data_IF_073801476370
#
_entry.id   IF_073801476370
#
_cell.length_a   1.000
_cell.length_b   1.000
_cell.length_c   1.000
_cell.angle_alpha   90.00
_cell.angle_beta   90.00
_cell.angle_gamma   90.00
#
_symmetry.space_group_name_H-M   'P 1'
#
loop_
_entity.id
_entity.type
_entity.pdbx_description
1 polymer ?
#
# COMPACT_ATOMS: atom_id res chain seq x y z
N UNK A 1 -26.01 -32.83 -22.91
CA UNK A 1 -25.05 -32.71 -23.49
C UNK A 1 -23.77 -31.79 -23.43
N UNK A 2 -22.87 -32.62 -23.09
CA UNK A 2 -21.66 -32.27 -22.34
C UNK A 2 -21.00 -31.27 -23.56
N UNK A 3 -20.54 -29.97 -22.84
CA UNK A 3 -20.11 -29.08 -23.67
C UNK A 3 -18.05 -28.59 -23.48
N UNK A 4 -17.50 -29.98 -23.64
CA UNK A 4 -16.24 -30.10 -23.59
C UNK A 4 -15.87 -30.52 -25.12
N UNK A 5 -14.41 -30.03 -24.67
CA UNK A 5 -13.31 -30.81 -25.97
C UNK A 5 -13.70 -31.99 -26.28
N UNK A 6 -13.19 -32.88 -27.51
CA UNK A 6 -12.95 -33.91 -27.82
C UNK A 6 -12.04 -35.20 -26.86
N UNK A 7 -11.44 -34.78 -26.40
CA UNK A 7 -10.66 -35.28 -25.36
C UNK A 7 -11.32 -34.99 -23.64
N UNK A 8 -11.87 -33.89 -23.46
CA UNK A 8 -12.42 -33.97 -21.91
C UNK A 8 -13.72 -33.26 -22.16
N UNK A 9 -15.10 -34.40 -22.49
CA UNK A 9 -16.21 -33.89 -22.49
C UNK A 9 -17.71 -33.03 -21.27
N UNK A 10 -16.72 -33.55 -20.26
CA UNK A 10 -16.82 -32.50 -19.04
C UNK A 10 -16.11 -31.49 -18.69
N UNK A 11 -15.57 -30.59 -19.70
CA UNK A 11 -14.42 -29.72 -19.29
C UNK A 11 -15.12 -28.26 -19.29
N UNK A 12 -15.14 -27.70 -18.65
CA UNK A 12 -15.76 -26.07 -18.07
C UNK A 12 -17.02 -26.29 -17.71
N UNK A 13 -18.07 -25.19 -18.07
CA UNK A 13 -19.61 -24.95 -17.33
C UNK A 13 -19.54 -23.68 -18.51
N UNK A 14 -21.38 -24.17 -19.06
CA UNK A 14 -21.43 -22.79 -19.57
C UNK A 14 -22.01 -22.06 -18.50
N UNK A 15 -21.81 -20.48 -18.69
CA UNK A 15 -22.63 -19.16 -18.07
C UNK A 15 -23.88 -19.54 -17.92
N UNK A 16 -24.92 -19.45 -16.82
CA UNK A 16 -26.53 -19.97 -16.52
C UNK A 16 -26.93 -17.87 -17.14
N UNK A 17 -26.56 -17.19 -17.06
CA UNK A 17 -27.07 -16.32 -17.67
C UNK A 17 -27.84 -16.38 -19.30
N UNK A 18 -29.27 -16.34 -18.97
CA UNK A 18 -29.91 -16.82 -20.03
C UNK A 18 -29.54 -16.29 -21.73
N UNK A 19 -28.86 -15.18 -21.81
CA UNK A 19 -28.24 -14.53 -23.16
C UNK A 19 -26.72 -14.94 -23.39
N UNK A 20 -26.48 -15.59 -22.28
CA UNK A 20 -24.77 -15.76 -22.65
C UNK A 20 -24.43 -17.16 -23.13
N UNK A 21 -25.15 -18.23 -22.13
CA UNK A 21 -24.62 -19.69 -22.53
C UNK A 21 -23.34 -20.04 -22.87
N UNK A 22 -22.34 -19.24 -22.43
CA UNK A 22 -20.34 -19.41 -23.69
C UNK A 22 -20.21 -20.60 -22.51
N UNK A 23 -19.33 -21.20 -23.30
CA UNK A 23 -18.56 -22.37 -22.16
C UNK A 23 -17.17 -21.84 -21.86
N UNK A 24 -16.91 -21.68 -20.31
CA UNK A 24 -15.87 -21.28 -19.81
C UNK A 24 -15.38 -22.29 -19.05
N UNK A 25 -14.14 -22.43 -19.04
CA UNK A 25 -13.10 -23.13 -18.40
C UNK A 25 -12.77 -23.09 -17.23
N UNK A 26 -13.25 -21.67 -16.40
CA UNK A 26 -12.84 -20.99 -15.42
C UNK A 26 -14.15 -20.57 -14.92
N UNK A 27 -15.37 -21.57 -14.68
CA UNK A 27 -16.69 -21.26 -14.12
C UNK A 27 -16.35 -20.57 -12.78
N UNK A 28 -16.98 -19.42 -12.71
CA UNK A 28 -16.95 -18.46 -11.27
C UNK A 28 -18.76 -18.53 -11.11
N UNK A 29 -18.63 -19.02 -9.53
CA UNK A 29 -19.86 -19.07 -8.81
C UNK A 29 -20.32 -18.19 -8.01
N UNK A 30 -21.37 -17.14 -8.27
CA UNK A 30 -21.76 -16.20 -8.09
C UNK A 30 -22.51 -16.50 -5.84
N UNK A 31 -21.73 -16.29 -5.11
CA UNK A 31 -21.95 -16.26 -3.56
C UNK A 31 -23.49 -15.66 -3.25
N UNK A 32 -23.92 -14.81 -4.30
CA UNK A 32 -25.02 -14.23 -3.73
C UNK A 32 -26.54 -14.93 -4.34
N UNK A 33 -26.50 -15.32 -5.52
CA UNK A 33 -27.34 -16.45 -6.50
C UNK A 33 -27.08 -17.95 -6.86
N UNK A 34 -25.77 -18.23 -6.18
CA UNK A 34 -24.92 -19.68 -6.66
C UNK A 34 -24.87 -19.92 -7.89
N UNK A 35 -25.32 -18.97 -9.26
CA UNK A 35 -25.36 -19.10 -10.82
C UNK A 35 -23.70 -19.40 -10.70
N UNK A 36 -23.25 -20.06 -11.78
CA UNK A 36 -22.10 -20.41 -12.44
C UNK A 36 -22.11 -19.55 -13.54
N UNK A 37 -21.15 -18.61 -13.67
CA UNK A 37 -20.85 -17.32 -14.75
C UNK A 37 -19.55 -17.70 -15.33
N UNK A 38 -19.28 -16.90 -16.45
CA UNK A 38 -18.35 -17.05 -17.31
C UNK A 38 -17.74 -15.66 -16.76
N UNK A 39 -16.47 -15.17 -17.47
CA UNK A 39 -15.48 -14.11 -17.05
C UNK A 39 -16.27 -13.27 -17.27
N UNK A 40 -17.11 -12.72 -18.45
CA UNK A 40 -17.70 -11.73 -18.33
C UNK A 40 -18.84 -11.00 -17.96
N UNK A 41 -19.43 -12.20 -16.99
CA UNK A 41 -20.36 -12.56 -16.56
C UNK A 41 -20.60 -12.61 -14.22
N UNK A 42 -19.40 -12.70 -14.45
CA UNK A 42 -18.82 -12.83 -12.61
C UNK A 42 -19.08 -11.88 -11.93
N UNK A 43 -19.20 -10.26 -12.26
CA UNK A 43 -19.74 -9.48 -11.36
C UNK A 43 -21.37 -9.35 -11.16
N UNK A 44 -21.25 -8.79 -9.68
CA UNK A 44 -23.55 -9.17 -9.76
C UNK A 44 -23.92 -7.81 -10.38
N UNK A 45 -23.06 -6.87 -11.36
CA UNK A 45 -24.56 -6.13 -12.35
C UNK A 45 -24.46 -6.55 -13.19
N UNK A 46 -23.27 -7.32 -13.70
CA UNK A 46 -23.17 -8.28 -15.48
C UNK A 46 -24.35 -8.84 -15.76
N UNK A 47 -24.63 -9.79 -14.10
CA UNK A 47 -25.84 -10.88 -14.36
C UNK A 47 -26.75 -10.24 -13.62
N UNK A 48 -27.51 -9.19 -13.14
CA UNK A 48 -28.38 -8.40 -12.52
C UNK A 48 -28.71 -9.64 -11.50
N UNK A 49 -27.59 -9.82 -10.64
CA UNK A 49 -27.86 -10.55 -9.36
C UNK A 49 -29.07 -10.21 -8.47
N UNK A 50 -29.55 -11.61 -8.03
CA UNK A 50 -31.00 -10.67 -7.07
C UNK A 50 -30.57 -10.43 -5.75
N UNK A 51 -29.25 -10.85 -5.31
CA UNK A 51 -28.88 -10.99 -4.30
C UNK A 51 -27.65 -9.90 -4.06
N UNK A 52 -27.35 -9.12 -5.17
CA UNK A 52 -25.94 -7.87 -5.31
C UNK A 52 -25.70 -7.51 -3.89
N UNK A 53 -26.61 -7.49 -2.79
CA UNK A 53 -26.00 -6.67 -1.55
C UNK A 53 -25.87 -7.57 -0.50
N UNK A 54 -26.01 -8.98 -0.67
CA UNK A 54 -25.92 -10.19 0.44
C UNK A 54 -24.70 -9.61 1.34
N UNK A 55 -23.47 -9.26 0.63
CA UNK A 55 -22.46 -9.31 1.37
C UNK A 55 -21.50 -7.46 1.15
N UNK A 56 -22.60 -7.30 0.88
CA UNK A 56 -21.71 -5.60 0.60
C UNK A 56 -21.55 -4.80 2.44
N UNK A 57 -20.41 -4.45 2.53
CA UNK A 57 -19.63 -3.73 3.50
C UNK A 57 -20.11 -2.50 3.29
N UNK A 58 -20.93 -2.13 4.30
CA UNK A 58 -21.74 -0.39 4.79
C UNK A 58 -21.12 -0.11 5.45
N UNK A 59 -20.11 1.02 5.29
CA UNK A 59 -19.39 1.51 6.09
C UNK A 59 -20.05 2.88 6.41
N UNK A 60 -20.07 3.38 7.87
CA UNK A 60 -20.49 4.89 8.34
C UNK A 60 -19.26 5.92 8.88
N UNK A 61 -19.49 6.72 8.11
CA UNK A 61 -18.37 7.91 8.90
C UNK A 61 -18.67 8.78 9.87
N UNK A 62 -17.82 8.98 10.98
CA UNK A 62 -18.37 9.79 11.96
C UNK A 62 -18.15 11.21 11.60
N UNK A 63 -19.21 11.96 11.94
CA UNK A 63 -18.68 14.26 11.34
C UNK A 63 -17.83 14.13 12.39
N UNK A 64 -17.92 13.86 13.59
CA UNK A 64 -17.12 14.29 14.71
C UNK A 64 -15.82 14.14 14.87
N UNK A 65 -15.17 12.86 14.41
CA UNK A 65 -13.75 12.50 14.44
C UNK A 65 -13.25 11.70 13.16
N UNK A 66 -13.96 11.73 12.32
CA UNK A 66 -14.02 11.27 10.74
C UNK A 66 -13.74 9.49 10.55
N UNK A 67 -14.19 9.11 11.91
CA UNK A 67 -13.71 7.09 11.86
C UNK A 67 -14.62 6.96 10.98
N UNK A 68 -13.96 5.75 10.52
CA UNK A 68 -14.72 4.66 9.82
C UNK A 68 -15.98 3.68 10.80
N UNK A 69 -16.76 3.56 10.52
CA UNK A 69 -17.84 2.73 11.75
C UNK A 69 -18.15 1.28 10.44
N UNK A 70 -17.70 -0.04 10.49
CA UNK A 70 -18.25 -1.05 9.81
C UNK A 70 -19.76 -1.34 10.61
N UNK A 71 -20.56 -1.35 9.43
CA UNK A 71 -21.53 -2.04 10.00
C UNK A 71 -21.33 -3.50 9.69
N UNK A 72 -22.23 -4.17 10.68
CA UNK A 72 -22.18 -5.43 11.01
C UNK A 72 -23.02 -6.30 10.14
N UNK A 73 -22.75 -7.39 8.93
CA UNK A 73 -23.49 -8.40 7.89
C UNK A 73 -24.78 -8.48 8.27
N UNK A 74 -25.31 -8.40 9.44
CA UNK A 74 -26.42 -9.14 10.29
C UNK A 74 -27.50 -7.63 9.85
N UNK A 75 -26.75 -6.61 10.26
CA UNK A 75 -27.85 -5.47 10.48
C UNK A 75 -28.31 -4.82 9.01
N UNK A 76 -29.39 -4.78 9.06
CA UNK A 76 -30.47 -4.19 8.01
C UNK A 76 -30.08 -2.41 7.32
N UNK A 77 -29.04 -1.75 8.33
CA UNK A 77 -28.18 -0.69 8.10
C UNK A 77 -29.61 0.30 7.87
N UNK A 78 -30.95 0.01 9.03
CA UNK A 78 -31.51 1.40 8.76
C UNK A 78 -31.45 2.36 10.13
N UNK A 79 -32.18 3.45 9.33
CA UNK A 79 -31.51 4.70 9.62
C UNK A 79 -31.68 4.78 11.52
N UNK A 80 -32.60 4.10 12.14
CA UNK A 80 -32.56 3.68 13.61
C UNK A 80 -30.98 2.87 14.02
N UNK A 81 -30.63 2.09 13.44
CA UNK A 81 -29.82 1.20 13.94
C UNK A 81 -28.67 2.01 13.78
N UNK A 82 -28.32 2.94 12.44
CA UNK A 82 -27.86 3.79 12.07
C UNK A 82 -26.94 4.70 13.21
N UNK A 83 -27.99 5.49 13.45
CA UNK A 83 -28.16 6.59 14.99
C UNK A 83 -27.85 5.48 16.13
N UNK A 84 -28.11 4.64 16.87
CA UNK A 84 -27.76 3.64 18.02
C UNK A 84 -26.62 3.39 17.66
N UNK A 85 -26.04 3.05 16.65
CA UNK A 85 -24.02 2.94 16.12
C UNK A 85 -23.03 4.19 16.80
N UNK A 86 -23.95 5.30 16.17
CA UNK A 86 -23.14 6.57 16.04
C UNK A 86 -23.28 6.88 18.30
N UNK A 87 -24.53 6.99 18.18
CA UNK A 87 -24.04 7.50 19.95
C UNK A 87 -23.58 5.86 20.74
N UNK A 88 -23.48 4.72 20.09
CA UNK A 88 -22.27 3.39 21.14
C UNK A 88 -20.95 4.11 21.09
N UNK A 89 -20.59 4.57 19.80
CA UNK A 89 -19.67 5.14 18.95
C UNK A 89 -18.85 6.49 19.75
N UNK A 90 -20.10 6.98 20.63
CA UNK A 90 -19.63 8.34 20.74
C UNK A 90 -19.82 8.21 22.53
N UNK A 91 -20.07 7.40 23.56
CA UNK A 91 -20.21 6.82 24.56
C UNK A 91 -19.27 5.79 24.74
N UNK A 92 -18.47 5.12 23.64
CA UNK A 92 -17.28 4.16 23.61
C UNK A 92 -15.89 5.32 24.17
N UNK A 93 -16.08 6.15 23.91
CA UNK A 93 -15.03 7.00 24.25
C UNK A 93 -13.65 6.80 22.94
N UNK A 94 -14.01 5.93 22.35
CA UNK A 94 -13.30 5.65 21.14
C UNK A 94 -13.41 7.54 19.84
N UNK A 95 -14.18 7.87 20.18
CA UNK A 95 -14.92 9.42 19.53
C UNK A 95 -14.00 10.72 19.56
N UNK A 96 -12.26 10.50 19.12
CA UNK A 96 -11.70 11.27 19.39
C UNK A 96 -11.61 12.51 18.53
N UNK A 97 -12.21 13.72 18.56
CA UNK A 97 -12.00 14.61 17.38
C UNK A 97 -10.38 15.18 17.17
N UNK A 98 -9.56 14.73 17.81
CA UNK A 98 -8.24 15.32 17.96
C UNK A 98 -7.52 14.11 16.73
N UNK A 99 -7.79 13.29 16.75
CA UNK A 99 -7.49 12.05 15.72
C UNK A 99 -7.48 13.03 14.36
N UNK A 100 -8.36 13.50 14.01
CA UNK A 100 -8.46 14.56 12.78
C UNK A 100 -7.03 15.47 11.89
N UNK A 101 -6.21 15.29 13.08
CA UNK A 101 -5.15 16.27 12.60
C UNK A 101 -3.64 15.25 12.11
N UNK A 102 -4.00 15.02 10.78
CA UNK A 102 -3.06 13.90 10.18
C UNK A 102 -1.83 14.47 10.46
N UNK A 103 -0.47 13.61 10.78
CA UNK A 103 0.48 13.91 11.28
C UNK A 103 1.45 14.64 9.85
N UNK A 104 2.16 15.62 10.04
CA UNK A 104 2.52 16.48 8.84
C UNK A 104 4.17 16.68 8.99
N UNK A 105 4.94 16.29 7.81
CA UNK A 105 6.62 16.59 8.00
C UNK A 105 6.85 17.58 9.38
N UNK A 106 7.92 16.79 9.95
CA UNK A 106 8.70 17.35 10.55
C UNK A 106 9.77 18.36 10.22
N UNK A 107 9.81 19.00 8.52
CA UNK A 107 10.57 19.65 8.32
C UNK A 107 9.68 21.22 7.99
N UNK A 108 10.53 22.16 8.72
CA UNK A 108 9.81 23.65 8.54
C UNK A 108 10.03 24.19 6.95
N UNK A 109 8.90 24.83 6.53
CA UNK A 109 8.22 25.11 5.50
C UNK A 109 7.31 23.82 4.32
N UNK A 110 7.66 22.11 5.34
CA UNK A 110 7.21 21.18 4.66
C UNK A 110 5.66 20.88 5.00
N UNK A 111 4.54 20.89 4.25
CA UNK A 111 3.42 20.90 4.68
C UNK A 111 2.37 19.71 3.96
N UNK A 112 3.52 18.35 3.74
CA UNK A 112 2.86 17.67 3.50
C UNK A 112 2.61 16.35 4.25
N UNK A 113 1.70 15.68 4.41
CA UNK A 113 0.78 15.26 5.33
C UNK A 113 1.37 13.55 5.02
N UNK A 114 1.64 13.17 6.11
CA UNK A 114 2.14 11.80 6.31
C UNK A 114 1.23 10.67 6.60
N UNK A 115 1.26 9.84 5.39
CA UNK A 115 0.55 8.32 5.55
C UNK A 115 1.38 7.34 5.47
N UNK A 116 0.65 6.47 5.75
CA UNK A 116 1.22 5.01 5.92
C UNK A 116 2.41 5.05 4.55
N UNK A 117 2.45 5.33 3.49
CA UNK A 117 3.16 4.66 2.48
C UNK A 117 4.52 6.21 2.36
N UNK A 118 3.76 7.46 2.89
CA UNK A 118 4.80 8.07 2.45
C UNK A 118 5.77 8.85 3.76
N UNK A 119 5.90 7.84 4.98
CA UNK A 119 6.26 8.04 6.19
C UNK A 119 7.70 7.79 5.90
N UNK A 120 8.58 8.49 6.70
CA UNK A 120 9.90 7.45 7.16
C UNK A 120 10.27 8.36 8.28
N UNK A 121 10.82 7.42 9.59
CA UNK A 121 11.36 7.87 10.60
C UNK A 121 13.00 8.05 10.38
N UNK A 122 13.55 9.07 10.95
CA UNK A 122 14.77 9.04 11.15
C UNK A 122 15.57 8.69 12.35
N UNK A 123 16.81 7.72 12.33
CA UNK A 123 16.73 6.57 13.17
C UNK A 123 17.72 7.58 13.98
N UNK A 124 18.23 8.98 14.12
CA UNK A 124 19.25 9.37 15.02
C UNK A 124 18.55 10.78 15.53
N UNK A 125 17.13 11.23 15.02
CA UNK A 125 16.08 11.93 15.52
C UNK A 125 14.98 11.97 15.81
N UNK A 126 14.68 10.38 15.60
CA UNK A 126 13.07 9.75 15.78
C UNK A 126 12.11 10.82 15.52
N UNK A 127 12.31 11.60 14.54
CA UNK A 127 10.96 12.69 13.99
C UNK A 127 10.80 11.66 12.27
N UNK A 128 9.58 11.62 12.46
CA UNK A 128 8.54 11.04 11.31
C UNK A 128 9.01 12.20 10.24
N UNK A 129 9.08 11.57 8.84
CA UNK A 129 9.25 12.97 7.73
C UNK A 129 8.84 12.39 6.37
N UNK A 130 8.10 13.34 5.35
CA UNK A 130 8.12 12.69 3.86
C UNK A 130 8.85 12.05 3.50
N UNK A 131 8.89 11.16 2.21
CA UNK A 131 9.88 10.47 1.49
C UNK A 131 10.97 11.30 0.67
N UNK A 132 10.25 12.30 0.67
CA UNK A 132 11.07 14.02 -0.17
C UNK A 132 12.58 14.33 1.00
N UNK A 133 12.07 14.23 2.03
CA UNK A 133 13.00 14.45 3.59
C UNK A 133 13.22 13.35 4.01
N UNK A 134 13.59 12.44 3.92
CA UNK A 134 14.16 11.01 4.26
C UNK A 134 15.38 11.30 4.82
N UNK A 135 16.30 11.67 3.99
CA UNK A 135 17.81 11.59 4.66
C UNK A 135 18.12 12.46 5.14
N UNK A 136 19.16 12.74 6.35
CA UNK A 136 19.88 13.25 7.02
C UNK A 136 19.95 14.77 6.74
N UNK A 137 20.49 15.40 5.59
CA UNK A 137 21.04 16.43 4.66
C UNK A 137 19.80 17.25 4.51
N UNK A 138 18.32 16.64 4.31
CA UNK A 138 17.29 17.28 4.19
C UNK A 138 16.20 17.63 4.80
N UNK A 139 16.59 17.48 6.16
CA UNK A 139 15.54 18.18 7.48
C UNK A 139 16.49 18.40 8.60
N UNK A 140 17.75 18.35 8.40
CA UNK A 140 18.51 19.49 9.37
C UNK A 140 18.85 18.52 10.45
N UNK A 141 18.86 17.38 10.07
CA UNK A 141 19.17 16.32 11.44
C UNK A 141 19.82 16.67 12.68
N UNK A 142 19.70 16.35 13.70
CA UNK A 142 20.06 16.79 15.15
C UNK A 142 21.42 15.76 14.73
N UNK A 143 21.53 14.64 14.71
CA UNK A 143 23.13 14.36 14.09
C UNK A 143 23.92 14.69 13.23
N UNK A 144 23.38 15.86 12.17
CA UNK A 144 24.38 15.89 11.22
C UNK A 144 24.87 17.05 11.39
N UNK A 145 24.62 18.09 13.05
CA UNK A 145 25.24 18.99 13.27
C UNK A 145 26.80 18.20 13.43
N UNK A 146 27.57 18.41 12.82
CA UNK A 146 28.98 18.50 13.30
C UNK A 146 29.01 20.03 13.87
N UNK A 147 29.85 19.31 15.35
CA UNK A 147 29.73 20.90 16.49
C UNK A 147 30.06 21.87 15.40
N UNK A 148 29.73 22.75 15.09
CA UNK A 148 30.05 24.11 14.80
C UNK A 148 31.17 24.76 15.15
N UNK A 149 33.31 24.24 15.27
CA UNK A 149 34.20 24.32 15.36
C UNK A 149 33.93 25.87 15.55
N UNK A 150 34.27 26.35 17.23
CA UNK A 150 34.54 27.72 17.35
C UNK A 150 35.61 28.88 16.29
N UNK A 151 35.32 29.36 15.55
CA UNK A 151 36.27 30.01 14.59
C UNK A 151 36.62 31.26 15.13
N UNK A 152 37.55 30.94 16.73
CA UNK A 152 38.81 31.61 17.22
C UNK A 152 39.89 31.46 15.79
N UNK A 153 40.53 32.46 15.21
CA UNK A 153 41.59 32.66 14.65
C UNK A 153 41.40 32.79 13.13
N UNK A 154 41.80 34.11 12.97
CA UNK A 154 42.42 34.88 11.65
C UNK A 154 43.65 34.42 11.22
N UNK A 155 43.90 34.04 10.14
CA UNK A 155 44.79 34.59 9.06
C UNK A 155 44.47 33.75 7.76
N UNK A 156 45.13 34.24 6.56
CA UNK A 156 43.85 34.07 5.14
C UNK A 156 45.02 33.04 4.54
N UNK A 157 44.67 32.30 3.61
CA UNK A 157 46.01 31.39 2.85
C UNK A 157 44.80 30.52 2.07
N UNK A 158 44.45 30.82 0.78
CA UNK A 158 43.24 30.20 -0.20
C UNK A 158 43.87 28.49 -0.16
N UNK A 159 42.52 27.60 0.04
CA UNK A 159 42.25 26.35 -0.41
C UNK A 159 41.15 26.42 -0.91
N UNK A 160 40.66 25.89 -1.82
CA UNK A 160 39.31 25.84 -2.24
C UNK A 160 38.63 24.77 -1.68
N UNK A 161 37.72 24.51 -1.15
CA UNK A 161 37.08 22.99 -0.43
C UNK A 161 36.71 22.16 -1.21
N UNK A 162 36.60 22.60 -2.78
CA UNK A 162 36.76 21.66 -3.83
C UNK A 162 38.21 20.70 -4.23
N UNK A 163 39.08 21.51 -4.05
CA UNK A 163 40.20 20.44 -4.20
C UNK A 163 40.59 19.52 -3.78
N UNK A 164 39.96 19.83 -2.58
CA UNK A 164 40.39 18.49 -1.04
C UNK A 164 39.20 17.61 -1.76
N UNK A 165 37.59 17.68 -2.02
CA UNK A 165 37.20 16.91 -1.77
C UNK A 165 37.25 16.12 -3.64
N UNK A 166 38.25 16.77 -4.63
CA UNK A 166 38.77 15.69 -5.52
C UNK A 166 40.17 14.95 -5.10
N UNK A 167 40.97 15.03 -4.03
CA UNK A 167 41.93 14.23 -3.48
C UNK A 167 41.27 13.26 -2.91
N UNK A 168 40.17 12.93 -2.61
CA UNK A 168 39.32 12.23 -1.62
C UNK A 168 38.57 10.47 -2.87
N UNK A 169 38.70 11.57 -3.92
CA UNK A 169 38.55 9.85 -4.82
C UNK A 169 39.80 9.19 -5.32
N UNK A 170 39.80 7.95 -3.94
CA UNK A 170 40.38 6.62 -4.97
C UNK A 170 39.56 6.31 -5.93
N UNK A 171 40.00 6.41 -6.62
CA UNK A 171 39.45 5.89 -8.31
C UNK A 171 39.81 4.04 -8.40
N UNK A 172 38.52 3.50 -7.77
CA UNK A 172 38.49 2.19 -8.43
C UNK A 172 37.73 1.54 -9.69
N UNK A 173 38.47 2.01 -10.54
CA UNK A 173 37.83 2.10 -12.26
C UNK A 173 37.56 0.74 -12.02
N UNK A 174 36.05 0.28 -12.71
CA UNK A 174 34.95 -1.12 -13.04
C UNK A 174 35.06 -1.14 -14.30
N UNK A 175 36.43 -1.44 -15.09
CA UNK A 175 36.59 -1.56 -16.84
C UNK A 175 37.76 -2.74 -17.00
N UNK A 176 36.49 -4.09 -16.89
CA UNK A 176 37.02 -4.94 -18.10
C UNK A 176 38.29 -6.04 -18.35
N UNK A 177 38.18 -7.09 -18.34
CA UNK A 177 38.13 -8.21 -19.23
C UNK A 177 38.05 -10.06 -18.84
N UNK A 178 36.93 -10.32 -19.45
CA UNK A 178 37.32 -11.45 -20.63
C UNK A 178 38.34 -12.31 -20.49
N UNK A 179 37.92 -14.18 -20.38
CA UNK A 179 38.04 -15.17 -20.69
C UNK A 179 38.27 -16.06 -19.60
N UNK A 180 37.02 -16.68 -18.85
CA UNK A 180 36.77 -17.88 -19.06
C UNK A 180 38.11 -19.17 -18.08
N UNK A 181 36.96 -19.91 -17.52
CA UNK A 181 36.85 -21.03 -17.09
C UNK A 181 35.68 -21.52 -15.98
N UNK A 182 34.91 -22.83 -16.45
CA UNK A 182 33.92 -23.15 -16.10
C UNK A 182 33.97 -23.87 -14.72
N UNK A 183 32.88 -23.37 -13.82
CA UNK A 183 32.93 -25.08 -12.89
C UNK A 183 31.51 -24.84 -12.64
N UNK A 184 30.33 -25.59 -12.47
CA UNK A 184 28.71 -26.03 -12.15
C UNK A 184 28.81 -25.41 -10.86
N UNK A 185 27.41 -25.13 -10.52
CA UNK A 185 26.96 -25.27 -9.44
C UNK A 185 25.37 -25.28 -9.13
N UNK A 186 24.39 -26.49 -9.41
CA UNK A 186 22.70 -26.67 -9.31
C UNK A 186 21.80 -25.32 -8.68
N UNK A 187 20.74 -25.23 -9.13
CA UNK A 187 19.89 -24.45 -8.66
C UNK A 187 18.18 -25.03 -7.46
N UNK A 188 18.64 -24.45 -6.40
CA UNK A 188 17.89 -25.12 -5.66
C UNK A 188 16.61 -23.94 -5.25
N UNK A 189 15.49 -24.45 -5.03
CA UNK A 189 14.07 -24.23 -4.77
C UNK A 189 13.91 -23.09 -4.20
N UNK A 190 12.78 -22.71 -4.98
CA UNK A 190 11.61 -21.94 -4.60
C UNK A 190 11.26 -22.29 -3.00
N UNK A 191 10.55 -21.05 -2.34
CA UNK A 191 9.74 -21.13 -1.27
C UNK A 191 8.39 -20.86 -1.53
N UNK A 192 7.24 -21.39 -1.26
CA UNK A 192 5.87 -21.35 -1.41
C UNK A 192 5.63 -20.71 0.15
N UNK A 193 4.98 -19.48 -0.39
CA UNK A 193 4.26 -18.92 0.83
C UNK A 193 2.53 -19.60 1.57
N UNK A 194 2.62 -20.04 2.58
CA UNK A 194 1.18 -19.84 2.93
C UNK A 194 0.38 -19.15 3.15
#
# INVERSE_FOLDING_TARGET
MGGGTEAFPDLGKHCQLSDCKQLDFLPFKCDGCHKVFCVEHRSYKSHECPNSDHNSRKVLVCETCSMSIEIPRNSKGGEDEIALMFDQHERSGDCDPKKKKKPTCGVRRCKEILTFSNTSSCKSCEIKFCLKHRFQSDHGCKSNRVPAVAAAGRGGGGVRPFLVALAARNGQDCTKKTNGSASASKPSTSVKAY
#
